data_IF_129486521028
#
_entry.id   IF_129486521028
#
_cell.length_a   1.000
_cell.length_b   1.000
_cell.length_c   1.000
_cell.angle_alpha   90.00
_cell.angle_beta   90.00
_cell.angle_gamma   90.00
#
_symmetry.space_group_name_H-M   'P 1'
#
loop_
_entity.id
_entity.type
_entity.pdbx_description
1 polymer ?
#
# COMPACT_ATOMS: atom_id res chain seq x y z
N UNK A 1 -19.93 7.96 -3.78
CA UNK A 1 -21.32 7.80 -4.43
C UNK A 1 -21.82 9.16 -4.84
N UNK A 2 -22.27 9.96 -3.63
CA UNK A 2 -22.49 11.33 -4.53
C UNK A 2 -21.28 12.24 -5.19
N UNK A 3 -20.21 11.76 -5.07
CA UNK A 3 -18.99 12.53 -6.14
C UNK A 3 -18.67 11.79 -7.36
N UNK A 4 -19.73 10.53 -7.31
CA UNK A 4 -19.72 9.44 -8.14
C UNK A 4 -18.13 8.79 -8.48
N UNK A 5 -17.33 8.83 -7.40
CA UNK A 5 -15.67 8.84 -7.47
C UNK A 5 -16.05 7.08 -7.00
N UNK A 6 -17.13 6.20 -6.59
CA UNK A 6 -17.06 4.87 -6.26
C UNK A 6 -18.59 4.77 -6.75
N UNK A 7 -18.88 3.16 -6.81
CA UNK A 7 -19.63 2.55 -7.27
C UNK A 7 -20.60 2.04 -5.96
N UNK A 8 -20.07 1.56 -4.85
CA UNK A 8 -20.67 1.20 -3.66
C UNK A 8 -19.80 1.39 -2.31
N UNK A 9 -20.41 0.45 -1.36
CA UNK A 9 -19.59 0.38 -0.25
C UNK A 9 -18.68 -1.21 -0.33
N UNK A 10 -17.77 -1.05 0.32
CA UNK A 10 -17.10 -2.50 0.31
C UNK A 10 -17.56 -2.59 1.42
N UNK A 11 -18.44 -4.63 1.22
CA UNK A 11 -18.64 -5.08 2.76
C UNK A 11 -18.58 -6.65 2.28
N UNK A 12 -19.37 -7.29 3.39
CA UNK A 12 -19.26 -8.89 3.14
C UNK A 12 -19.87 -9.51 2.19
N UNK A 13 -20.71 -9.08 1.05
CA UNK A 13 -20.92 -9.92 -0.18
C UNK A 13 -20.27 -8.95 -1.05
N UNK A 14 -19.53 -8.05 -1.05
CA UNK A 14 -19.06 -7.50 -2.52
C UNK A 14 -17.03 -7.94 -2.39
N UNK A 15 -16.84 -8.25 -0.79
CA UNK A 15 -15.32 -8.53 -0.83
C UNK A 15 -14.87 -9.65 -1.56
N UNK A 16 -15.72 -10.80 -1.40
CA UNK A 16 -15.54 -12.42 -2.64
C UNK A 16 -14.94 -11.67 -4.20
N UNK A 17 -16.25 -10.82 -4.25
CA UNK A 17 -15.67 -10.33 -5.72
C UNK A 17 -14.74 -9.86 -6.19
N UNK A 18 -13.80 -8.99 -5.11
CA UNK A 18 -12.82 -8.27 -5.76
C UNK A 18 -11.75 -9.11 -6.14
N UNK A 19 -11.28 -8.97 -7.42
CA UNK A 19 -10.08 -9.37 -7.77
C UNK A 19 -8.93 -8.40 -7.41
N UNK A 20 -8.88 -7.32 -6.61
CA UNK A 20 -7.97 -6.27 -6.19
C UNK A 20 -8.23 -5.71 -5.46
N UNK A 21 -8.07 -5.57 -3.97
CA UNK A 21 -7.97 -5.02 -2.66
C UNK A 21 -6.74 -3.90 -2.61
N UNK A 22 -7.16 -2.65 -2.82
CA UNK A 22 -6.24 -1.60 -2.18
C UNK A 22 -6.34 -1.31 -0.87
N UNK A 23 -5.53 -1.22 0.31
CA UNK A 23 -5.65 -1.33 1.70
C UNK A 23 -4.72 0.03 1.61
N UNK A 24 -5.42 1.44 1.80
CA UNK A 24 -4.89 3.36 1.71
C UNK A 24 -5.73 3.66 2.41
N UNK A 25 -5.71 2.86 4.09
CA UNK A 25 -5.59 3.47 5.83
C UNK A 25 -4.21 3.51 5.73
N UNK A 26 -4.39 3.70 7.60
CA UNK A 26 -3.57 3.69 8.15
C UNK A 26 -2.71 2.44 8.23
N UNK A 27 -1.28 2.47 8.94
CA UNK A 27 -0.98 0.93 8.60
C UNK A 27 -1.52 -0.28 9.65
N UNK A 28 -1.62 0.36 11.01
CA UNK A 28 -2.40 -0.80 12.10
C UNK A 28 -3.96 -0.60 11.84
N UNK A 29 -4.40 0.50 10.49
CA UNK A 29 -6.02 -0.22 10.09
C UNK A 29 -5.66 -1.19 8.96
N UNK A 30 -4.91 -0.93 8.31
CA UNK A 30 -4.26 -1.95 7.03
C UNK A 30 -4.94 -3.65 7.35
N UNK A 31 -3.74 -3.49 8.81
CA UNK A 31 -3.65 -4.68 9.30
C UNK A 31 -4.54 -5.40 9.74
N UNK A 32 -5.33 -4.63 10.81
CA UNK A 32 -6.59 -4.76 11.26
C UNK A 32 -7.67 -5.04 10.54
N UNK A 33 -8.18 -4.69 9.00
CA UNK A 33 -8.92 -5.49 8.19
C UNK A 33 -8.55 -6.45 7.72
N UNK A 34 -7.51 -6.38 7.33
CA UNK A 34 -7.12 -7.56 7.02
C UNK A 34 -7.14 -8.80 7.64
N UNK A 35 -6.82 -8.97 8.74
CA UNK A 35 -7.24 -10.02 10.17
C UNK A 35 -8.42 -9.89 10.50
N UNK A 36 -9.31 -8.92 10.14
CA UNK A 36 -10.83 -8.92 10.51
C UNK A 36 -11.52 -9.74 9.27
N UNK A 37 -11.32 -9.48 8.08
CA UNK A 37 -11.81 -10.23 7.03
C UNK A 37 -11.34 -10.86 6.32
N UNK A 38 -9.71 -11.44 5.98
CA UNK A 38 -9.13 -11.71 4.97
C UNK A 38 -10.03 -13.39 4.89
N UNK A 39 -10.64 -14.04 5.94
CA UNK A 39 -11.43 -15.05 5.35
C UNK A 39 -12.39 -14.96 4.19
N UNK A 40 -12.92 -13.39 3.77
CA UNK A 40 -13.74 -13.57 2.81
C UNK A 40 -13.25 -12.88 1.55
N UNK A 41 -12.05 -12.69 1.41
CA UNK A 41 -10.93 -12.50 -0.16
C UNK A 41 -10.81 -13.50 -0.64
N UNK A 42 -11.11 -13.62 -1.94
CA UNK A 42 -11.29 -14.68 -3.08
C UNK A 42 -9.57 -15.56 -2.89
N UNK A 43 -8.99 -16.12 -2.77
CA UNK A 43 -7.87 -16.92 -3.10
C UNK A 43 -7.18 -16.24 -4.54
N UNK A 44 -7.68 -15.85 -5.42
CA UNK A 44 -7.17 -15.63 -6.09
C UNK A 44 -6.98 -13.82 -6.55
N UNK A 45 -7.70 -13.96 -5.31
CA UNK A 45 -7.24 -11.88 -5.43
C UNK A 45 -5.93 -11.21 -5.00
N UNK A 46 -5.54 -10.16 -5.38
CA UNK A 46 -4.32 -9.44 -4.96
C UNK A 46 -4.60 -8.51 -4.53
N UNK A 47 -3.99 -8.65 -2.89
CA UNK A 47 -3.98 -7.80 -2.00
C UNK A 47 -2.71 -6.58 -1.73
N UNK A 48 -3.02 -5.30 -1.96
CA UNK A 48 -1.75 -4.79 -2.35
C UNK A 48 -2.44 -3.69 -1.37
N UNK A 49 -1.34 -3.30 -0.17
CA UNK A 49 -1.42 -1.97 1.10
C UNK A 49 -0.52 -0.68 0.28
N UNK A 50 -1.15 0.04 0.63
CA UNK A 50 -0.57 1.72 -0.03
C UNK A 50 0.17 2.56 1.38
N UNK A 51 0.52 1.64 2.30
CA UNK A 51 1.13 2.66 3.61
C UNK A 51 2.62 3.33 3.28
N UNK A 52 2.99 3.93 4.01
CA UNK A 52 4.18 4.39 4.49
C UNK A 52 5.01 3.65 4.86
N UNK A 53 5.06 2.73 5.52
CA UNK A 53 6.05 1.44 6.80
C UNK A 53 5.37 0.33 6.34
N UNK A 54 6.57 -0.75 6.19
CA UNK A 54 6.18 -2.29 5.49
C UNK A 54 6.61 -3.12 6.91
N UNK A 55 7.60 -2.89 7.49
CA UNK A 55 7.56 -3.91 8.87
C UNK A 55 6.27 -4.19 9.96
N UNK A 56 6.03 -3.51 9.79
CA UNK A 56 4.44 -3.87 10.61
C UNK A 56 3.10 -4.46 10.22
N UNK A 57 3.12 -3.76 8.83
CA UNK A 57 2.31 -4.31 8.25
C UNK A 57 2.42 -5.68 7.42
N UNK A 58 3.68 -5.95 7.05
CA UNK A 58 4.18 -7.14 5.87
C UNK A 58 3.94 -8.31 7.06
N UNK A 59 4.68 -7.92 7.97
CA UNK A 59 4.34 -8.97 9.40
C UNK A 59 3.57 -9.39 9.91
N UNK A 60 2.27 -8.59 9.66
CA UNK A 60 0.99 -9.20 10.13
C UNK A 60 0.09 -9.59 8.80
N UNK A 61 0.49 -9.06 7.78
CA UNK A 61 -0.75 -9.15 6.66
C UNK A 61 -0.22 -10.72 5.52
N UNK A 62 0.74 -11.10 5.64
CA UNK A 62 1.71 -12.24 5.11
C UNK A 62 1.26 -13.51 6.11
N UNK A 63 1.05 -13.55 6.99
CA UNK A 63 0.75 -14.75 7.71
C UNK A 63 -1.12 -14.76 7.51
N UNK A 64 -1.96 -13.87 7.35
CA UNK A 64 -3.30 -13.70 7.16
C UNK A 64 -3.09 -14.29 5.68
N UNK A 65 -2.43 -13.85 4.86
CA UNK A 65 -2.81 -14.27 3.17
C UNK A 65 -2.02 -15.66 2.88
N UNK A 66 -1.54 -15.98 3.87
CA UNK A 66 -0.90 -17.48 3.60
C UNK A 66 -2.25 -18.37 4.15
N UNK A 67 -2.87 -17.79 5.19
CA UNK A 67 -3.80 -18.72 5.63
C UNK A 67 -5.09 -18.25 5.22
N UNK A 68 -5.16 -17.88 4.43
CA UNK A 68 -6.58 -18.10 3.46
C UNK A 68 -6.53 -18.05 1.88
N UNK A 69 -4.97 -18.25 1.28
CA UNK A 69 -4.64 -18.81 0.45
C UNK A 69 -4.72 -17.94 -0.89
N UNK A 70 -5.07 -16.31 -0.43
CA UNK A 70 -4.75 -15.02 -1.60
C UNK A 70 -3.44 -14.40 -1.08
N UNK A 71 -3.04 -13.74 -2.39
CA UNK A 71 -1.76 -13.14 -2.63
C UNK A 71 -2.15 -11.64 -2.03
N UNK A 72 -0.97 -11.64 -0.86
CA UNK A 72 -0.50 -9.96 -0.11
C UNK A 72 1.10 -9.29 -0.76
N UNK A 73 0.77 -8.01 -1.35
CA UNK A 73 2.29 -7.68 -1.21
C UNK A 73 1.93 -6.29 -0.86
N UNK A 74 2.92 -5.84 0.13
CA UNK A 74 3.50 -4.37 0.68
C UNK A 74 3.76 -3.27 -0.57
N UNK A 75 2.92 -2.54 -0.64
CA UNK A 75 3.44 -1.56 -1.03
C UNK A 75 3.42 0.10 -0.47
N UNK A 76 4.24 1.06 -1.49
CA UNK A 76 4.46 2.42 -0.75
C UNK A 76 4.40 3.01 -1.85
N UNK A 77 3.73 3.92 -2.81
CA UNK A 77 3.21 4.52 -3.36
C UNK A 77 4.16 6.30 -3.20
N UNK A 78 5.33 6.55 -3.52
CA UNK A 78 6.26 7.65 -3.35
C UNK A 78 5.71 9.00 -3.66
N UNK A 79 4.60 9.19 -3.27
CA UNK A 79 4.20 10.67 -3.52
C UNK A 79 3.25 10.71 -2.66
N UNK A 80 2.86 12.41 -2.11
CA UNK A 80 2.04 12.34 -1.08
C UNK A 80 1.61 14.13 -1.32
N UNK A 81 0.58 14.44 -1.06
CA UNK A 81 0.69 15.94 -0.51
C UNK A 81 0.49 16.36 0.95
N UNK A 82 0.78 17.47 1.36
CA UNK A 82 0.17 18.23 2.66
C UNK A 82 -1.15 18.23 2.87
N UNK A 83 -1.55 18.04 2.43
CA UNK A 83 -3.36 17.80 2.07
C UNK A 83 -3.96 16.24 2.69
N UNK A 84 -4.92 16.18 3.39
CA UNK A 84 -5.79 14.98 3.53
C UNK A 84 -6.96 15.00 3.24
N UNK A 85 -7.52 13.85 3.03
CA UNK A 85 -9.10 13.59 3.00
C UNK A 85 -9.47 14.02 1.25
N UNK A 86 -10.59 13.50 0.73
CA UNK A 86 -11.29 13.11 -0.66
C UNK A 86 -11.07 14.52 -1.07
N UNK A 87 -11.52 15.83 -1.18
CA UNK A 87 -11.53 16.87 -1.36
C UNK A 87 -9.91 17.37 -1.78
N UNK A 88 -8.96 16.69 -1.80
CA UNK A 88 -7.63 16.66 -2.34
C UNK A 88 -7.27 16.10 -3.05
N UNK A 89 -8.01 14.68 -3.11
CA UNK A 89 -7.15 13.60 -4.12
C UNK A 89 -7.07 14.35 -5.71
N UNK A 90 -6.27 14.09 -6.59
CA UNK A 90 -5.74 14.09 -7.68
C UNK A 90 -5.68 12.77 -8.40
N UNK A 91 -6.36 12.70 -9.85
CA UNK A 91 -5.97 11.71 -10.70
C UNK A 91 -4.98 11.26 -11.05
N UNK A 92 -3.89 12.03 -11.13
CA UNK A 92 -2.41 12.62 -11.58
C UNK A 92 -1.15 12.00 -10.17
N UNK A 93 -1.56 12.42 -9.42
CA UNK A 93 -0.47 11.82 -8.55
C UNK A 93 0.34 11.30 -8.12
N UNK A 94 -0.26 10.13 -8.85
CA UNK A 94 1.16 8.94 -8.90
C UNK A 94 1.57 9.08 -10.09
N UNK A 95 1.28 9.78 -11.66
CA UNK A 95 1.78 9.49 -12.50
C UNK A 95 3.45 9.91 -12.59
N UNK A 96 4.19 9.39 -13.25
CA UNK A 96 5.56 9.11 -13.00
C UNK A 96 6.62 9.03 -11.47
N UNK A 97 5.55 8.98 -10.56
CA UNK A 97 6.04 8.11 -8.81
C UNK A 97 6.57 6.92 -9.12
N UNK A 98 8.06 6.77 -8.70
CA UNK A 98 7.79 5.58 -7.83
C UNK A 98 7.20 5.06 -7.00
N UNK A 99 6.66 3.55 -7.62
CA UNK A 99 6.44 2.73 -6.45
C UNK A 99 7.30 1.00 -5.88
N UNK A 100 6.91 1.79 -4.27
CA UNK A 100 8.36 0.15 -3.76
C UNK A 100 7.27 -0.97 -3.55
N UNK A 101 7.93 -1.87 -3.91
CA UNK A 101 7.05 -3.15 -3.66
C UNK A 101 7.93 -4.21 -2.83
N UNK A 102 7.03 -5.14 -1.55
CA UNK A 102 7.72 -5.68 -0.73
C UNK A 102 6.82 -6.79 -1.35
N UNK A 103 7.20 -8.10 -2.10
CA UNK A 103 6.70 -9.02 -2.20
C UNK A 103 6.89 -10.40 -1.51
N UNK A 104 5.90 -11.38 -1.27
CA UNK A 104 6.18 -12.81 -0.73
C UNK A 104 7.31 -13.22 -1.11
N UNK A 105 7.94 -13.11 -1.97
CA UNK A 105 8.94 -13.96 -3.16
C UNK A 105 9.24 -12.70 -3.90
N UNK A 106 10.39 -12.98 -4.08
CA UNK A 106 11.59 -11.69 -4.86
C UNK A 106 11.77 -12.47 -6.26
N UNK A 107 11.37 -13.54 -6.76
CA UNK A 107 11.86 -14.20 -7.75
C UNK A 107 10.31 -14.58 -8.56
N UNK A 108 9.65 -14.30 -7.90
CA UNK A 108 7.99 -14.50 -8.62
C UNK A 108 8.01 -13.07 -9.55
N UNK A 109 8.14 -13.34 -10.41
CA UNK A 109 8.10 -12.29 -11.80
C UNK A 109 6.55 -12.08 -12.13
N UNK A 110 6.11 -13.02 -12.36
CA UNK A 110 4.50 -13.51 -12.52
C UNK A 110 3.74 -12.51 -11.52
N UNK A 111 4.18 -12.89 -10.34
CA UNK A 111 3.07 -11.54 -9.51
C UNK A 111 3.68 -10.23 -9.31
N UNK A 112 4.88 -9.93 -9.90
CA UNK A 112 5.72 -8.63 -9.90
C UNK A 112 4.87 -8.04 -11.23
N UNK A 113 4.94 -8.41 -12.40
CA UNK A 113 3.92 -8.34 -14.09
C UNK A 113 2.78 -7.73 -13.39
N UNK A 114 2.04 -9.21 -12.78
CA UNK A 114 0.44 -9.10 -12.35
C UNK A 114 0.21 -7.47 -11.20
N UNK A 115 1.05 -7.07 -10.07
CA UNK A 115 0.96 -5.90 -9.39
C UNK A 115 1.34 -4.95 -10.65
N UNK A 116 2.25 -4.70 -11.62
CA UNK A 116 2.69 -3.79 -12.30
C UNK A 116 1.29 -3.51 -13.03
N UNK A 117 0.52 -4.37 -14.20
CA UNK A 117 -0.54 -4.26 -14.60
C UNK A 117 -2.13 -3.89 -13.76
N UNK A 118 -1.87 -4.35 -12.61
CA UNK A 118 -2.97 -3.60 -11.38
C UNK A 118 -2.90 -2.67 -11.72
N UNK A 119 -1.83 -1.45 -11.02
CA UNK A 119 -1.54 -0.12 -11.19
C UNK A 119 -1.35 0.40 -12.62
N UNK A 120 -1.08 0.16 -13.49
CA UNK A 120 -1.07 0.59 -14.52
C UNK A 120 -2.13 1.90 -14.55
N UNK A 121 -3.01 2.23 -14.86
CA UNK A 121 -4.09 2.94 -14.98
C UNK A 121 -3.62 4.43 -13.48
N UNK A 122 -2.43 4.08 -12.77
CA UNK A 122 -1.73 4.91 -12.07
C UNK A 122 -1.28 5.82 -12.30
N UNK A 123 -0.84 5.32 -13.61
CA UNK A 123 0.74 6.12 -14.13
C UNK A 123 2.36 6.08 -13.65
N UNK A 124 2.50 4.89 -12.35
CA UNK A 124 3.42 4.98 -12.05
C UNK A 124 4.91 5.07 -12.88
N UNK A 125 5.80 5.47 -12.45
CA UNK A 125 6.84 6.01 -13.45
C UNK A 125 8.46 4.67 -13.64
N UNK A 126 8.49 4.43 -12.04
CA UNK A 126 8.63 2.91 -11.49
C UNK A 126 8.40 2.07 -10.78
N UNK A 127 9.06 0.84 -11.07
CA UNK A 127 8.50 -0.39 -10.10
C UNK A 127 10.20 -0.60 -8.77
N UNK A 128 10.09 -1.00 -7.75
CA UNK A 128 11.03 -1.32 -7.41
C UNK A 128 10.89 -1.68 -6.13
N UNK A 129 11.70 -2.88 -5.98
CA UNK A 129 11.41 -4.72 -5.37
C UNK A 129 12.62 -4.61 -4.28
N UNK A 130 11.75 -4.65 -2.42
CA UNK A 130 13.07 -4.53 -1.69
C UNK A 130 11.94 -5.28 -0.53
N UNK A 131 12.94 -5.66 0.48
CA UNK A 131 12.53 -6.18 1.65
C UNK A 131 11.76 -5.32 2.89
N UNK A 132 10.92 -5.69 3.58
CA UNK A 132 10.22 -4.90 4.54
C UNK A 132 11.36 -4.05 5.45
N UNK A 133 12.62 -4.34 5.53
CA UNK A 133 13.29 -4.01 7.03
C UNK A 133 14.46 -2.59 5.92
N UNK A 134 14.77 -3.33 4.96
CA UNK A 134 15.02 -2.36 4.08
C UNK A 134 14.62 -1.17 3.44
N UNK A 135 13.47 -1.34 2.84
CA UNK A 135 12.51 -0.07 3.03
C UNK A 135 12.45 0.80 4.10
N UNK A 136 11.82 0.43 5.35
CA UNK A 136 11.54 1.30 6.51
C UNK A 136 13.25 1.92 6.76
N UNK A 137 13.86 0.98 6.95
CA UNK A 137 15.49 1.46 7.31
C UNK A 137 15.79 3.03 6.11
N UNK A 138 15.38 2.47 4.82
CA UNK A 138 15.29 3.33 3.79
C UNK A 138 14.51 4.92 3.95
N UNK A 139 13.25 4.56 4.40
CA UNK A 139 12.46 5.81 4.58
C UNK A 139 12.74 6.82 6.18
N UNK A 140 13.02 6.06 7.01
CA UNK A 140 14.35 6.25 8.12
C UNK A 140 15.29 7.72 7.71
N UNK A 141 15.98 7.58 6.88
CA UNK A 141 16.86 8.09 6.46
C UNK A 141 16.78 9.22 5.46
N UNK A 142 15.50 8.81 4.16
CA UNK A 142 15.38 9.71 3.51
C UNK A 142 14.14 10.63 3.52
N UNK A 143 13.22 10.21 4.41
CA UNK A 143 11.95 11.01 4.60
C UNK A 143 11.59 11.47 6.16
N UNK A 144 12.33 10.66 7.23
CA UNK A 144 12.04 10.94 8.98
C UNK A 144 13.05 11.93 9.56
N UNK A 145 14.24 11.43 8.89
CA UNK A 145 15.59 12.13 9.40
C UNK A 145 15.58 14.00 9.00
N UNK A 146 15.07 13.94 7.79
CA UNK A 146 15.13 15.54 7.69
C UNK A 146 14.02 16.19 8.44
N UNK A 147 12.76 15.54 8.48
CA UNK A 147 12.00 16.08 9.36
C UNK A 147 12.49 16.58 10.31
N UNK A 148 13.41 15.38 11.47
CA UNK A 148 13.72 15.46 12.53
C UNK A 148 14.92 16.72 12.77
N UNK A 149 15.48 16.67 11.77
CA UNK A 149 16.63 17.83 11.66
C UNK A 149 15.82 19.03 11.55
N UNK A 150 15.17 19.66 10.81
CA UNK A 150 14.83 20.79 10.51
C UNK A 150 13.53 21.09 11.89
N UNK A 151 13.03 20.07 12.40
CA UNK A 151 12.42 20.29 13.98
C UNK A 151 13.56 20.82 14.97
N UNK A 152 14.42 19.53 15.03
CA UNK A 152 15.55 20.39 15.83
C UNK A 152 15.96 21.80 15.58
N UNK A 153 16.40 22.16 14.54
CA UNK A 153 16.69 23.79 14.00
C UNK A 153 16.08 24.46 14.78
N UNK A 154 14.66 24.71 14.06
CA UNK A 154 13.72 25.59 14.44
C UNK A 154 13.66 25.71 15.75
N UNK A 155 13.64 24.48 16.63
CA UNK A 155 13.75 24.86 18.45
C UNK A 155 14.81 25.38 18.54
N UNK A 156 15.73 25.08 18.21
CA UNK A 156 17.05 25.57 19.04
C UNK A 156 17.27 26.90 18.73
N UNK A 157 17.77 27.45 20.55
CA UNK A 157 17.78 29.01 20.83
C UNK A 157 18.61 29.33 20.28
#
# INVERSE_FOLDING_TARGET
MLSGAVHGRLDEETIPACELLLLAIYPGGSAKWLEDNGRLVDSGALVLDLCGIKQEVCKRCFPVARKYGFTFVGGHPMAGTHFSGFKYSRADLYKGAPMVLVPPRFDDIDLLQRVKDAMAPCGFGMFSVTTAEEHDRMIAFTSQMPHVLSNAFIKSP
#
